data_IF_378771372350
#
_entry.id   IF_378771372350
#
_cell.length_a   1.000
_cell.length_b   1.000
_cell.length_c   1.000
_cell.angle_alpha   90.00
_cell.angle_beta   90.00
_cell.angle_gamma   90.00
#
_symmetry.space_group_name_H-M   'P 1'
#
loop_
_entity.id
_entity.type
_entity.pdbx_description
1 polymer ?
#
# COMPACT_ATOMS: atom_id res chain seq x y z
N UNK A 1 24.74 -7.73 -10.75
CA UNK A 1 22.97 -7.78 -10.62
C UNK A 1 22.59 -7.95 -11.69
N UNK A 2 21.82 -8.71 -12.08
CA UNK A 2 20.62 -9.04 -13.44
C UNK A 2 19.21 -8.08 -13.18
N UNK A 3 19.29 -7.92 -14.26
CA UNK A 3 18.06 -6.82 -14.50
C UNK A 3 16.94 -7.40 -13.86
N UNK A 4 16.88 -9.10 -13.89
CA UNK A 4 15.81 -10.16 -13.65
C UNK A 4 15.77 -10.08 -11.87
N UNK A 5 17.03 -9.67 -11.53
CA UNK A 5 17.17 -9.33 -9.53
C UNK A 5 16.68 -8.20 -9.27
N UNK A 6 16.78 -7.19 -10.12
CA UNK A 6 16.15 -5.52 -9.94
C UNK A 6 14.51 -5.75 -9.67
N UNK A 7 13.65 -6.49 -10.26
CA UNK A 7 12.51 -6.49 -10.83
C UNK A 7 12.07 -7.09 -9.54
N UNK A 8 12.68 -8.47 -9.36
CA UNK A 8 12.78 -9.20 -8.06
C UNK A 8 12.54 -8.56 -6.74
N UNK A 9 13.25 -8.01 -6.95
CA UNK A 9 13.76 -7.16 -5.50
C UNK A 9 12.25 -5.51 -5.44
N UNK A 10 11.67 -5.15 -6.16
CA UNK A 10 11.63 -4.26 -6.58
C UNK A 10 9.52 -4.84 -5.97
N UNK A 11 9.69 -6.13 -6.89
CA UNK A 11 8.29 -7.03 -6.48
C UNK A 11 8.34 -6.99 -4.71
N UNK A 12 9.51 -7.86 -3.90
CA UNK A 12 9.76 -8.27 -2.47
C UNK A 12 8.71 -6.64 -2.06
N UNK A 13 9.38 -5.37 -2.18
CA UNK A 13 9.13 -4.16 -1.65
C UNK A 13 7.61 -3.73 -2.20
N UNK A 14 7.12 -4.04 -2.96
CA UNK A 14 5.66 -4.25 -3.06
C UNK A 14 4.84 -4.50 -2.40
N UNK A 15 5.19 -6.40 -2.34
CA UNK A 15 4.56 -6.92 -1.41
C UNK A 15 4.70 -6.64 -0.18
N UNK A 16 5.82 -6.07 0.43
CA UNK A 16 5.88 -5.51 1.97
C UNK A 16 4.92 -4.44 2.01
N UNK A 17 4.67 -3.40 0.82
CA UNK A 17 4.06 -2.25 1.53
C UNK A 17 2.33 -2.89 1.37
N UNK A 18 2.21 -3.66 0.13
CA UNK A 18 0.73 -3.93 0.62
C UNK A 18 0.21 -5.01 1.74
N UNK A 19 1.01 -5.73 2.26
CA UNK A 19 0.71 -6.24 3.40
C UNK A 19 0.77 -5.62 5.16
N UNK A 20 1.61 -3.99 4.95
CA UNK A 20 1.52 -3.43 6.23
C UNK A 20 0.91 -2.77 5.79
N UNK A 21 0.15 -1.99 4.81
CA UNK A 21 -1.30 -0.93 4.46
C UNK A 21 -2.05 -2.42 5.03
N UNK A 22 -2.39 -3.32 4.72
CA UNK A 22 -3.23 -4.04 5.01
C UNK A 22 -3.23 -3.81 6.73
N UNK A 23 -2.36 -4.36 7.27
CA UNK A 23 -2.21 -4.53 8.68
C UNK A 23 -2.48 -3.19 9.69
N UNK A 24 -1.86 -2.25 9.18
CA UNK A 24 -2.29 -0.90 9.71
C UNK A 24 -3.80 -0.16 9.76
N UNK A 25 -4.21 -0.33 8.16
CA UNK A 25 -5.33 0.33 8.25
C UNK A 25 -6.48 -0.62 8.96
N UNK A 26 -6.08 -2.12 8.71
CA UNK A 26 -7.29 -2.86 9.96
C UNK A 26 -7.01 -2.45 10.76
N UNK A 27 -5.87 -2.69 11.94
CA UNK A 27 -5.28 -2.41 13.07
C UNK A 27 -5.95 -1.03 13.43
N UNK A 28 -5.87 0.02 12.40
CA UNK A 28 -6.77 1.43 12.82
C UNK A 28 -8.71 1.10 12.19
N UNK A 29 -8.60 0.04 12.09
CA UNK A 29 -10.41 0.03 11.49
C UNK A 29 -10.89 0.85 10.73
N UNK A 30 -10.20 0.84 9.52
CA UNK A 30 -10.17 1.64 8.54
C UNK A 30 -10.94 0.47 7.00
N UNK A 31 -12.40 0.91 6.70
CA UNK A 31 -12.08 -0.11 5.69
C UNK A 31 -11.69 0.34 4.37
N UNK A 32 -11.60 -0.50 2.94
CA UNK A 32 -11.09 -0.38 1.80
C UNK A 32 -11.61 1.03 1.47
N UNK A 33 -12.95 1.27 1.49
CA UNK A 33 -13.84 2.23 0.69
C UNK A 33 -13.14 3.36 1.90
N UNK A 34 -13.54 3.09 2.91
CA UNK A 34 -13.10 4.24 3.95
C UNK A 34 -11.85 5.05 3.80
N UNK A 35 -10.76 4.44 3.50
CA UNK A 35 -9.34 4.74 3.08
C UNK A 35 -9.14 5.47 1.95
N UNK A 36 -9.80 4.75 1.26
CA UNK A 36 -9.91 5.49 -0.34
C UNK A 36 -10.37 6.88 -0.20
N UNK A 37 -11.42 6.89 0.05
CA UNK A 37 -12.58 8.06 0.35
C UNK A 37 -10.97 9.53 0.57
N UNK A 38 -10.39 8.79 1.96
CA UNK A 38 -9.56 9.88 2.97
C UNK A 38 -8.61 10.06 2.09
N UNK A 39 -7.89 9.36 0.94
CA UNK A 39 -7.28 9.69 0.29
C UNK A 39 -7.25 10.71 -1.03
N UNK A 40 -8.73 10.33 -1.15
CA UNK A 40 -8.33 11.16 -2.07
C UNK A 40 -9.45 11.02 -3.43
N UNK A 41 -9.63 9.50 -3.44
CA UNK A 41 -10.11 8.10 -4.44
C UNK A 41 -11.64 8.17 -4.26
N UNK A 42 -12.16 7.85 -5.44
CA UNK A 42 -13.97 8.22 -5.82
C UNK A 42 -14.27 6.47 -5.16
N UNK A 43 -13.64 5.90 -5.31
CA UNK A 43 -13.98 4.36 -4.50
C UNK A 43 -13.15 3.26 -4.18
N UNK A 44 -13.27 1.97 -3.37
CA UNK A 44 -12.19 1.20 -2.74
C UNK A 44 -11.70 -0.19 -4.07
N UNK A 45 -11.80 0.59 -5.66
CA UNK A 45 -11.67 -0.42 -6.12
C UNK A 45 -10.08 -0.59 -6.66
N UNK A 46 -9.40 0.35 -6.52
CA UNK A 46 -8.01 0.46 -6.90
C UNK A 46 -7.11 0.19 -5.43
N UNK A 47 -7.54 0.76 -4.62
CA UNK A 47 -7.14 -0.06 -3.05
C UNK A 47 -7.20 -1.35 -2.98
N UNK A 48 -8.37 -2.20 -3.26
CA UNK A 48 -8.59 -3.66 -3.30
C UNK A 48 -7.57 -4.23 -4.23
N UNK A 49 -7.07 -4.05 -5.41
CA UNK A 49 -6.30 -3.98 -6.21
C UNK A 49 -4.75 -4.24 -5.48
N UNK A 50 -4.22 -3.08 -5.23
CA UNK A 50 -3.19 -3.11 -4.57
C UNK A 50 -3.04 -3.60 -3.52
N UNK A 51 -3.83 -3.80 -2.22
CA UNK A 51 -3.46 -4.76 -1.09
C UNK A 51 -2.97 -5.78 -1.72
N UNK A 52 -4.35 -6.48 -2.84
CA UNK A 52 -4.54 -7.82 -3.65
C UNK A 52 -3.23 -7.85 -4.29
N UNK A 53 -2.00 -7.28 -4.92
CA UNK A 53 -1.56 -6.72 -5.91
C UNK A 53 -2.26 -7.84 -7.15
N UNK A 54 -3.36 -7.65 -7.31
CA UNK A 54 -3.59 -8.00 -8.77
C UNK A 54 -3.50 -6.86 -9.40
N UNK A 55 -3.38 -7.40 -10.98
CA UNK A 55 -3.69 -6.70 -12.30
C UNK A 55 -2.24 -5.75 -12.27
N UNK A 56 -1.05 -6.47 -11.61
CA UNK A 56 0.29 -5.22 -10.88
C UNK A 56 -0.18 -4.03 -10.59
N UNK A 57 -1.12 -3.84 -9.51
CA UNK A 57 -1.76 -2.87 -8.80
C UNK A 57 -0.74 -2.76 -7.65
N UNK A 58 0.40 -1.40 -7.56
CA UNK A 58 1.22 -1.22 -6.48
C UNK A 58 0.50 0.32 -6.13
N UNK A 59 0.62 0.34 -4.90
CA UNK A 59 1.14 2.13 -4.12
C UNK A 59 1.90 2.85 -4.64
N UNK A 60 1.99 3.92 -5.32
CA UNK A 60 3.16 4.66 -5.43
C UNK A 60 3.50 5.58 -4.06
N UNK A 61 3.91 6.32 -4.45
CA UNK A 61 4.74 7.30 -3.27
C UNK A 61 3.87 7.78 -2.67
N UNK A 62 2.58 8.86 -3.34
CA UNK A 62 1.56 9.63 -3.10
C UNK A 62 0.72 8.92 -2.36
N UNK A 63 0.24 7.66 -2.73
CA UNK A 63 -0.53 7.09 -2.11
C UNK A 63 0.16 6.49 -0.38
N UNK A 64 1.12 6.09 -0.51
CA UNK A 64 1.57 6.07 0.67
C UNK A 64 2.00 6.99 1.32
N UNK A 65 2.14 8.13 1.31
CA UNK A 65 2.31 9.01 1.97
C UNK A 65 1.08 9.54 2.81
N UNK A 66 -0.04 10.11 1.62
CA UNK A 66 -1.43 9.95 1.98
C UNK A 66 -1.53 9.14 3.11
N UNK A 67 -1.53 7.85 3.23
CA UNK A 67 -1.89 6.54 3.68
C UNK A 67 -1.49 6.91 5.12
N UNK A 68 0.00 6.81 4.99
CA UNK A 68 0.98 7.01 6.26
C UNK A 68 -0.10 8.27 7.14
N UNK A 69 -0.66 9.08 6.67
CA UNK A 69 -0.92 10.51 7.02
C UNK A 69 -2.18 10.07 7.85
N UNK A 70 -3.05 9.39 7.34
CA UNK A 70 -4.28 9.03 7.26
C UNK A 70 -4.52 8.19 8.65
N UNK A 71 -3.74 7.54 8.61
CA UNK A 71 -3.51 6.25 9.67
C UNK A 71 -2.92 6.64 10.48
N UNK A 72 -2.35 7.64 10.66
CA UNK A 72 -1.25 8.53 11.68
C UNK A 72 0.23 7.46 12.30
N UNK A 73 0.73 7.14 11.06
CA UNK A 73 1.84 6.52 11.07
C UNK A 73 2.80 6.82 10.79
N UNK A 74 4.23 6.31 10.92
CA UNK A 74 5.41 6.38 10.28
C UNK A 74 5.42 6.06 8.66
N UNK A 75 5.83 6.69 7.84
CA UNK A 75 6.12 5.91 6.46
C UNK A 75 6.84 4.94 6.50
N UNK A 76 7.69 5.07 7.32
CA UNK A 76 8.55 3.69 6.69
C UNK A 76 8.25 2.85 7.37
N UNK A 77 6.81 2.34 8.24
CA UNK A 77 6.15 1.22 8.76
C UNK A 77 5.71 0.56 7.65
N UNK A 78 5.82 1.02 6.50
CA UNK A 78 4.96 0.61 5.34
C UNK A 78 6.28 -0.38 4.50
N UNK A 79 8.05 -0.32 5.09
CA UNK A 79 8.89 -0.62 4.07
C UNK A 79 9.31 -1.75 5.39
N UNK A 80 9.19 -2.00 6.36
CA UNK A 80 10.10 -3.01 6.88
C UNK A 80 8.78 -4.05 7.30
N UNK A 81 9.25 -5.38 7.22
CA UNK A 81 9.27 -6.72 6.93
C UNK A 81 8.44 -7.35 8.54
#
# INVERSE_FOLDING_TARGET
>A
MLIEDLDKKTEEIHNIISTNVIKYRKGKGFSQLQLALDIGLTGNAFIARAEKRTNNAHFNIEHIVKIATILDIDIKEFFIE
#
